data_IF_888661346519
#
_entry.id   IF_888661346519
#
_cell.length_a   1.000
_cell.length_b   1.000
_cell.length_c   1.000
_cell.angle_alpha   90.00
_cell.angle_beta   90.00
_cell.angle_gamma   90.00
#
_symmetry.space_group_name_H-M   'P 1'
#
loop_
_entity.id
_entity.type
_entity.pdbx_description
1 polymer ?
#
# COMPACT_ATOMS: atom_id res chain seq x y z
N UNK A 1 -23.21 26.99 10.19
CA UNK A 1 -22.38 27.07 9.04
C UNK A 1 -21.55 25.93 8.18
N UNK A 2 -22.13 25.14 7.93
CA UNK A 2 -21.02 23.87 7.27
C UNK A 2 -20.74 24.35 5.51
N UNK A 3 -19.48 24.52 5.62
CA UNK A 3 -18.75 24.87 3.78
C UNK A 3 -18.52 23.49 3.57
N UNK A 4 -18.97 23.18 2.52
CA UNK A 4 -18.67 22.12 1.62
C UNK A 4 -17.40 22.48 0.67
N UNK A 5 -16.69 22.11 0.18
CA UNK A 5 -15.89 22.00 -0.83
C UNK A 5 -15.69 20.92 -1.94
N UNK A 6 -15.85 21.42 -2.70
CA UNK A 6 -15.63 20.44 -4.27
C UNK A 6 -14.61 20.73 -4.81
N UNK A 7 -13.94 19.80 -5.71
CA UNK A 7 -12.68 20.10 -6.18
C UNK A 7 -13.07 18.88 -7.78
N UNK A 8 -12.39 19.83 -8.63
CA UNK A 8 -12.62 18.76 -10.09
C UNK A 8 -11.13 19.27 -10.78
N UNK A 9 -10.95 17.89 -10.92
CA UNK A 9 -9.67 17.81 -11.75
C UNK A 9 -9.59 17.56 -13.68
N UNK A 10 -8.73 18.01 -13.83
CA UNK A 10 -9.08 17.80 -15.67
C UNK A 10 -7.26 17.26 -16.44
N UNK A 11 -7.36 16.68 -16.67
CA UNK A 11 -6.37 16.27 -17.81
C UNK A 11 -6.67 16.97 -19.26
N UNK A 12 -5.61 17.71 -19.87
CA UNK A 12 -5.87 17.90 -21.08
C UNK A 12 -4.26 17.89 -22.04
N UNK A 13 -4.89 17.22 -22.90
CA UNK A 13 -3.46 16.92 -23.81
C UNK A 13 -3.10 17.87 -24.67
N UNK A 14 -2.16 19.08 -24.38
CA UNK A 14 -2.02 20.66 -24.72
C UNK A 14 -0.65 20.23 -26.29
N UNK A 15 -0.39 18.86 -25.91
CA UNK A 15 0.91 18.94 -27.13
C UNK A 15 0.59 17.01 -27.21
N UNK A 16 0.47 16.86 -28.37
CA UNK A 16 0.54 15.37 -28.79
C UNK A 16 1.90 14.29 -28.81
N UNK A 17 3.48 15.02 -28.72
CA UNK A 17 4.27 14.53 -28.71
C UNK A 17 4.74 13.48 -28.80
N UNK A 18 4.77 12.46 -28.44
CA UNK A 18 5.12 11.14 -28.79
C UNK A 18 3.90 10.31 -29.07
N UNK A 19 3.04 10.80 -28.77
CA UNK A 19 1.30 10.07 -29.09
C UNK A 19 1.29 10.70 -30.99
N UNK A 20 2.17 11.85 -31.62
CA UNK A 20 1.86 11.92 -33.04
C UNK A 20 2.77 10.27 -33.59
N UNK A 21 3.15 9.59 -33.30
CA UNK A 21 4.30 8.31 -33.64
C UNK A 21 3.21 7.49 -33.37
N UNK A 22 2.76 7.32 -31.92
CA UNK A 22 1.93 6.08 -31.75
C UNK A 22 0.41 6.25 -31.82
N UNK A 23 -0.12 7.61 -32.08
CA UNK A 23 -1.38 7.59 -31.93
C UNK A 23 -1.59 7.76 -30.43
N UNK A 24 -3.43 8.79 -29.88
CA UNK A 24 -3.82 8.68 -28.71
C UNK A 24 -4.49 7.17 -28.66
N UNK A 25 -4.31 6.79 -27.41
CA UNK A 25 -5.45 5.47 -27.14
C UNK A 25 -6.51 6.04 -27.21
N UNK A 26 -7.33 5.33 -28.29
CA UNK A 26 -8.59 5.12 -28.57
C UNK A 26 -9.07 4.99 -26.69
N UNK A 27 -10.58 5.48 -26.17
CA UNK A 27 -11.07 4.89 -24.65
C UNK A 27 -11.93 3.41 -25.42
N UNK A 28 -12.00 2.57 -24.89
CA UNK A 28 -13.14 1.69 -25.12
C UNK A 28 -13.89 2.13 -24.30
N UNK A 29 -15.10 2.44 -25.11
CA UNK A 29 -16.55 2.40 -24.87
C UNK A 29 -16.92 1.24 -24.38
N UNK A 30 -16.99 1.51 -22.81
CA UNK A 30 -18.04 -0.18 -22.46
C UNK A 30 -19.10 0.14 -22.64
N UNK A 31 -20.00 -0.47 -23.37
CA UNK A 31 -20.96 -0.84 -24.22
C UNK A 31 -21.72 -1.84 -23.07
N UNK A 32 -22.47 -1.21 -22.21
CA UNK A 32 -22.99 -2.24 -21.47
C UNK A 32 -24.45 -3.04 -22.65
N UNK A 33 -24.22 -4.07 -22.57
CA UNK A 33 -24.69 -5.51 -22.87
C UNK A 33 -24.85 -6.41 -22.04
N UNK A 34 -26.40 -6.59 -21.74
CA UNK A 34 -26.92 -7.63 -20.36
C UNK A 34 -26.62 -8.91 -21.87
N UNK A 35 -26.63 -10.31 -21.10
CA UNK A 35 -26.82 -11.14 -21.07
C UNK A 35 -26.12 -12.06 -21.80
N UNK A 36 -25.63 -13.59 -21.31
CA UNK A 36 -25.58 -14.62 -21.36
C UNK A 36 -24.27 -15.01 -22.60
N UNK A 37 -23.50 -16.22 -22.24
CA UNK A 37 -23.64 -17.31 -22.61
C UNK A 37 -21.73 -17.30 -23.30
N UNK A 38 -21.20 -18.23 -22.10
CA UNK A 38 -19.93 -19.38 -22.70
C UNK A 38 -18.98 -19.40 -23.51
N UNK A 39 -17.71 -19.28 -23.34
CA UNK A 39 -16.67 -20.04 -24.19
C UNK A 39 -15.32 -19.41 -24.37
N UNK A 40 -14.10 -20.39 -23.73
CA UNK A 40 -12.80 -20.12 -24.01
C UNK A 40 -12.35 -18.99 -25.18
N UNK A 41 -10.90 -18.55 -24.74
CA UNK A 41 -9.93 -18.26 -25.42
C UNK A 41 -8.73 -17.64 -24.78
N UNK A 42 -7.62 -17.92 -24.62
CA UNK A 42 -6.68 -17.79 -24.16
C UNK A 42 -6.05 -16.62 -25.27
N UNK A 43 -5.28 -15.60 -24.62
CA UNK A 43 -3.93 -14.75 -25.32
C UNK A 43 -3.53 -14.29 -24.00
N UNK A 44 -2.26 -14.32 -23.92
CA UNK A 44 -1.29 -13.73 -23.47
C UNK A 44 -1.26 -11.81 -23.20
N UNK A 45 -1.62 -10.92 -22.28
CA UNK A 45 -0.79 -9.86 -22.87
C UNK A 45 -0.77 -9.46 -21.40
N UNK A 46 0.96 -9.11 -21.13
CA UNK A 46 1.40 -7.94 -19.84
C UNK A 46 0.73 -6.75 -19.65
N UNK A 47 -0.14 -6.29 -18.80
CA UNK A 47 -0.82 -4.88 -18.87
C UNK A 47 -0.56 -4.63 -17.32
N UNK A 48 0.49 -3.62 -17.21
CA UNK A 48 1.03 -2.68 -16.21
C UNK A 48 -0.27 -1.84 -15.98
N UNK A 49 -1.00 -2.18 -15.06
CA UNK A 49 -2.42 -1.28 -14.54
C UNK A 49 -1.88 -0.19 -13.67
N UNK A 50 -1.33 0.80 -14.18
CA UNK A 50 -1.43 2.20 -13.73
C UNK A 50 -3.26 2.28 -12.47
N UNK A 51 -2.99 2.51 -11.35
CA UNK A 51 -4.25 3.35 -10.52
C UNK A 51 -5.08 4.13 -10.68
N UNK A 52 -5.90 3.76 -11.95
CA UNK A 52 -6.86 4.51 -12.77
C UNK A 52 -8.14 4.74 -11.23
N UNK A 53 -7.73 5.65 -10.33
CA UNK A 53 -9.09 6.22 -9.96
C UNK A 53 -10.38 6.46 -11.30
N UNK A 54 -11.35 5.82 -11.00
CA UNK A 54 -12.47 6.05 -11.55
C UNK A 54 -13.22 7.24 -11.63
N UNK A 55 -12.02 7.97 -12.99
CA UNK A 55 -13.15 9.30 -13.06
C UNK A 55 -13.71 9.32 -14.18
N UNK A 56 -15.01 9.23 -13.75
CA UNK A 56 -15.91 8.78 -15.32
C UNK A 56 -15.78 10.51 -16.26
N UNK A 57 -14.52 10.18 -17.25
CA UNK A 57 -14.39 11.28 -18.25
C UNK A 57 -15.66 11.25 -19.09
N UNK A 58 -16.67 11.94 -18.70
CA UNK A 58 -17.42 12.63 -19.84
C UNK A 58 -16.44 13.26 -21.11
N UNK A 59 -16.56 12.97 -22.15
CA UNK A 59 -16.17 13.94 -23.25
C UNK A 59 -16.77 15.02 -22.87
N UNK A 60 -15.81 16.29 -22.87
CA UNK A 60 -16.05 17.90 -22.62
C UNK A 60 -15.67 17.90 -23.70
N UNK A 61 -17.41 18.84 -24.69
CA UNK A 61 -16.98 19.53 -25.09
C UNK A 61 -16.10 20.85 -25.66
N UNK A 62 -15.17 21.48 -26.25
CA UNK A 62 -14.28 21.88 -27.01
C UNK A 62 -15.18 23.20 -26.20
N UNK A 63 -16.22 23.73 -26.20
CA UNK A 63 -16.67 25.09 -25.64
C UNK A 63 -16.16 24.94 -24.12
N UNK A 64 -17.34 23.82 -23.53
CA UNK A 64 -16.63 23.55 -21.91
C UNK A 64 -15.21 24.13 -21.55
N UNK A 65 -14.64 23.54 -22.26
CA UNK A 65 -12.81 23.63 -22.02
C UNK A 65 -12.60 24.66 -22.38
N UNK A 66 -12.74 25.55 -23.05
CA UNK A 66 -12.41 26.80 -23.38
C UNK A 66 -13.12 27.92 -22.62
N UNK A 67 -14.31 28.01 -21.90
CA UNK A 67 -14.88 28.08 -20.37
C UNK A 67 -13.78 27.92 -19.61
N UNK A 68 -13.38 27.13 -19.04
CA UNK A 68 -12.85 26.52 -18.38
C UNK A 68 -11.22 27.03 -18.23
N UNK A 69 -10.71 26.98 -19.24
CA UNK A 69 -9.16 27.69 -19.43
C UNK A 69 -9.30 29.26 -19.35
N UNK A 70 -10.54 30.01 -19.38
CA UNK A 70 -10.38 31.42 -19.67
C UNK A 70 -10.56 31.81 -17.90
N UNK A 71 -10.91 30.96 -16.88
CA UNK A 71 -11.72 30.85 -15.62
C UNK A 71 -10.92 31.91 -14.84
N UNK A 72 -10.62 32.32 -13.70
CA UNK A 72 -10.43 33.08 -13.34
C UNK A 72 -10.23 32.72 -11.82
N UNK A 73 -9.82 32.81 -10.48
CA UNK A 73 -9.80 32.90 -9.27
C UNK A 73 -10.97 33.89 -9.26
N UNK A 74 -12.01 33.54 -8.29
CA UNK A 74 -13.58 34.53 -8.37
C UNK A 74 -14.50 34.25 -9.15
N UNK A 75 -14.21 33.88 -10.29
CA UNK A 75 -15.52 33.22 -11.47
C UNK A 75 -16.25 32.67 -10.88
N UNK A 76 -17.46 32.87 -11.00
CA UNK A 76 -18.58 32.08 -10.90
C UNK A 76 -19.12 31.50 -11.80
N UNK A 77 -19.65 30.35 -11.04
CA UNK A 77 -20.36 29.23 -12.08
C UNK A 77 -21.74 29.24 -11.83
N UNK A 78 -22.60 29.07 -12.68
CA UNK A 78 -24.36 28.81 -12.48
C UNK A 78 -24.06 26.99 -12.08
N UNK A 79 -24.75 26.55 -11.08
CA UNK A 79 -24.58 25.01 -10.33
C UNK A 79 -25.69 25.05 -11.45
N UNK A 80 -26.22 24.15 -12.45
CA UNK A 80 -27.59 23.44 -12.95
C UNK A 80 -28.19 22.77 -12.38
N UNK A 81 -27.37 21.42 -11.96
CA UNK A 81 -27.63 20.08 -11.47
C UNK A 81 -26.90 20.02 -9.90
N UNK A 82 -27.17 18.79 -8.80
CA UNK A 82 -26.54 18.26 -8.36
C UNK A 82 -27.34 16.91 -8.40
N UNK A 83 -26.65 15.93 -8.51
CA UNK A 83 -26.46 14.56 -8.31
C UNK A 83 -26.10 13.81 -7.30
N UNK A 84 -26.33 12.78 -6.57
CA UNK A 84 -25.50 12.15 -5.51
C UNK A 84 -25.60 10.63 -6.15
N UNK A 85 -24.65 10.42 -6.58
CA UNK A 85 -24.07 9.13 -7.06
C UNK A 85 -23.71 8.34 -5.84
N UNK A 86 -24.53 7.15 -5.30
CA UNK A 86 -24.21 6.29 -4.86
C UNK A 86 -22.68 4.95 -4.84
N UNK A 87 -21.89 5.13 -4.15
CA UNK A 87 -20.99 3.77 -4.48
C UNK A 87 -20.92 3.20 -3.26
N UNK A 88 -20.23 1.89 -3.53
CA UNK A 88 -19.45 1.32 -2.22
C UNK A 88 -18.11 1.13 -2.60
N UNK A 89 -17.12 1.37 -1.36
CA UNK A 89 -15.87 1.18 -1.40
C UNK A 89 -15.16 -0.14 -1.50
N UNK A 90 -14.44 -0.50 -2.27
CA UNK A 90 -13.77 -1.45 -2.63
C UNK A 90 -13.03 -1.72 -1.59
N UNK A 91 -12.33 -3.37 -1.14
CA UNK A 91 -11.46 -3.09 -0.13
C UNK A 91 -9.83 -3.29 -1.21
N UNK A 92 -8.81 -2.53 -0.08
CA UNK A 92 -7.94 -2.47 -1.10
C UNK A 92 -6.96 -3.52 -2.06
N UNK A 93 -6.60 -3.56 -2.71
CA UNK A 93 -6.32 -4.59 -3.70
C UNK A 93 -5.08 -5.26 -2.80
N UNK A 94 -4.93 -6.36 -3.30
CA UNK A 94 -3.93 -6.99 -2.35
C UNK A 94 -2.13 -7.30 -3.33
N UNK A 95 -1.13 -7.10 -2.42
CA UNK A 95 0.19 -6.95 -3.14
C UNK A 95 0.26 -8.08 -3.87
N UNK A 96 1.18 -7.56 -4.80
CA UNK A 96 1.98 -8.10 -6.07
C UNK A 96 3.33 -8.34 -5.36
N UNK A 97 4.26 -9.05 -5.97
CA UNK A 97 5.49 -9.54 -5.34
C UNK A 97 6.34 -8.02 -6.01
N UNK A 98 5.89 -7.13 -7.06
CA UNK A 98 6.58 -5.88 -7.12
C UNK A 98 6.01 -5.01 -6.23
N UNK A 99 4.75 -4.72 -6.40
CA UNK A 99 3.92 -4.32 -5.39
C UNK A 99 4.31 -4.15 -4.03
N UNK A 100 4.45 -5.31 -3.35
CA UNK A 100 5.45 -5.15 -2.06
C UNK A 100 6.59 -4.76 -2.02
N UNK A 101 7.59 -4.65 -2.89
CA UNK A 101 8.82 -4.42 -2.72
C UNK A 101 9.31 -2.64 -2.95
N UNK A 102 7.67 -2.09 -3.55
CA UNK A 102 7.60 -0.58 -3.73
C UNK A 102 7.15 -0.19 -2.47
N UNK A 103 6.16 -1.15 -1.60
CA UNK A 103 5.76 -0.83 -0.21
C UNK A 103 6.72 -0.90 0.78
N UNK A 104 7.85 -2.00 0.52
CA UNK A 104 8.85 -1.94 1.44
C UNK A 104 9.85 -0.48 1.51
N UNK A 105 9.99 -0.35 0.33
CA UNK A 105 10.43 0.98 -0.18
C UNK A 105 10.17 2.16 0.25
N UNK A 106 8.84 2.22 -0.07
CA UNK A 106 8.27 3.99 0.75
C UNK A 106 7.57 3.62 2.16
N UNK A 107 7.83 2.41 2.80
CA UNK A 107 7.67 2.27 4.07
C UNK A 107 7.55 3.26 5.11
N UNK A 108 8.26 4.44 4.79
CA UNK A 108 8.77 5.60 5.68
C UNK A 108 7.38 6.21 5.38
N UNK A 109 6.59 6.25 4.28
CA UNK A 109 5.18 7.01 4.13
C UNK A 109 3.97 6.17 5.45
N UNK A 110 4.09 5.55 5.98
CA UNK A 110 3.68 4.63 7.26
C UNK A 110 3.90 5.42 8.53
N UNK A 111 5.06 6.25 8.68
CA UNK A 111 5.63 6.76 9.60
C UNK A 111 4.63 8.29 9.81
N UNK A 112 4.09 8.92 10.76
CA UNK A 112 3.42 10.15 11.07
C UNK A 112 4.45 11.16 11.60
N UNK A 113 5.83 10.64 12.30
CA UNK A 113 6.88 11.49 12.66
C UNK A 113 7.62 11.88 11.40
N UNK A 114 8.06 13.65 11.53
CA UNK A 114 8.59 13.70 10.23
C UNK A 114 10.35 13.36 10.01
N UNK A 115 10.55 13.66 11.52
CA UNK A 115 12.22 13.09 11.68
C UNK A 115 12.63 12.01 11.22
N UNK A 116 12.16 10.86 11.84
CA UNK A 116 12.02 9.42 11.39
C UNK A 116 11.52 8.91 10.35
N UNK A 117 10.40 9.65 9.72
CA UNK A 117 9.84 9.62 8.02
C UNK A 117 11.20 10.12 6.86
N UNK A 118 11.88 10.79 7.56
CA UNK A 118 13.25 11.62 6.80
C UNK A 118 14.28 10.63 6.87
N UNK A 119 14.34 9.39 8.30
CA UNK A 119 15.17 8.92 8.36
C UNK A 119 15.51 7.69 7.77
N UNK A 120 14.46 6.94 7.01
CA UNK A 120 13.68 5.69 6.07
C UNK A 120 13.59 6.40 4.91
N UNK A 121 13.34 7.89 4.38
CA UNK A 121 12.37 8.41 3.32
C UNK A 121 13.48 7.30 2.22
N UNK A 122 15.10 7.33 2.68
CA UNK A 122 16.12 7.02 1.09
C UNK A 122 16.46 5.53 1.80
N UNK A 123 16.05 4.90 2.34
CA UNK A 123 16.89 3.08 2.37
C UNK A 123 15.00 2.49 2.59
N UNK A 124 13.84 2.74 3.13
CA UNK A 124 12.72 1.82 3.58
C UNK A 124 13.48 0.56 4.48
N UNK A 125 12.21 -0.62 3.77
CA UNK A 125 12.62 -1.27 4.88
C UNK A 125 13.34 -2.07 3.77
N UNK A 126 14.45 -2.95 4.41
CA UNK A 126 15.65 -3.71 3.61
C UNK A 126 15.95 -3.05 2.61
N UNK A 127 17.39 -3.29 1.71
CA UNK A 127 18.18 -2.62 0.28
C UNK A 127 17.25 -3.05 -0.77
N UNK A 128 17.47 -2.44 -1.79
CA UNK A 128 17.46 -2.68 -3.21
C UNK A 128 17.82 -4.68 -3.70
N UNK A 129 18.99 -4.62 -2.98
CA UNK A 129 19.22 -6.31 -2.92
C UNK A 129 18.83 -6.97 -2.30
N UNK A 130 18.15 -7.14 -1.08
CA UNK A 130 17.56 -7.78 0.36
C UNK A 130 16.40 -8.09 0.04
N UNK A 131 15.36 -7.06 -0.64
CA UNK A 131 13.48 -6.89 -1.08
C UNK A 131 13.17 -8.49 -1.21
N UNK A 132 14.03 -8.59 -2.70
CA UNK A 132 13.80 -9.72 -3.15
C UNK A 132 13.92 -10.99 -2.14
N UNK A 133 15.18 -11.22 -1.61
CA UNK A 133 15.33 -12.16 -0.63
C UNK A 133 14.49 -12.40 0.31
N UNK A 134 14.41 -11.09 0.96
CA UNK A 134 13.36 -11.30 1.97
C UNK A 134 11.82 -12.17 1.85
N UNK A 135 11.06 -11.48 0.42
CA UNK A 135 9.75 -11.89 0.19
C UNK A 135 9.90 -14.11 -0.44
N UNK A 136 11.68 -14.02 -0.88
CA UNK A 136 11.49 -15.46 -1.22
C UNK A 136 11.74 -15.99 0.02
N UNK A 137 12.57 -15.17 1.15
CA UNK A 137 12.64 -16.40 2.52
C UNK A 137 11.19 -16.19 3.22
N UNK A 138 10.48 -15.40 3.53
CA UNK A 138 8.87 -15.16 3.87
C UNK A 138 8.12 -16.58 2.95
N UNK A 139 8.49 -17.01 1.87
CA UNK A 139 7.43 -17.73 0.46
C UNK A 139 8.27 -19.25 1.40
N UNK A 140 9.21 -19.34 1.15
CA UNK A 140 10.02 -20.61 1.46
C UNK A 140 9.96 -20.80 2.82
N UNK A 141 9.50 -20.29 4.08
CA UNK A 141 9.33 -20.41 5.26
C UNK A 141 7.80 -20.77 5.43
N UNK A 142 6.84 -20.38 4.42
CA UNK A 142 5.35 -20.87 4.25
C UNK A 142 4.82 -19.61 4.77
N UNK A 143 5.15 -18.33 5.46
CA UNK A 143 4.34 -17.32 6.07
C UNK A 143 3.87 -16.23 5.17
N UNK A 144 4.28 -16.20 3.88
CA UNK A 144 2.94 -16.08 2.86
C UNK A 144 3.27 -16.92 1.50
N UNK A 145 2.21 -16.87 0.72
CA UNK A 145 2.00 -18.02 -0.50
C UNK A 145 2.16 -16.93 -1.75
N UNK A 146 2.72 -17.11 -2.83
CA UNK A 146 3.15 -16.36 -3.80
C UNK A 146 2.17 -17.21 -5.23
N UNK A 147 1.27 -16.64 -5.68
CA UNK A 147 0.66 -17.46 -6.88
C UNK A 147 1.35 -17.21 -8.02
N UNK A 148 1.86 -17.79 -8.75
CA UNK A 148 3.15 -17.91 -10.18
C UNK A 148 2.60 -17.38 -11.09
N UNK A 149 1.04 -16.96 -11.51
CA UNK A 149 0.19 -16.63 -12.54
C UNK A 149 -0.18 -15.27 -12.39
N UNK A 150 -0.64 -15.04 -11.46
CA UNK A 150 -1.21 -13.81 -10.87
C UNK A 150 -0.13 -12.70 -9.60
N UNK A 151 1.26 -13.06 -9.60
CA UNK A 151 2.09 -12.75 -8.63
C UNK A 151 1.49 -11.73 -7.66
N UNK A 152 0.09 -12.59 -7.17
CA UNK A 152 -0.52 -12.18 -6.01
C UNK A 152 0.49 -12.76 -4.68
N UNK A 153 0.39 -11.93 -3.51
CA UNK A 153 1.00 -12.32 -1.95
C UNK A 153 -0.10 -12.51 -1.39
N UNK A 154 -0.57 -13.73 -0.73
CA UNK A 154 -1.70 -13.87 0.18
C UNK A 154 -0.64 -14.15 1.94
N UNK A 155 -1.29 -14.39 2.95
CA UNK A 155 -1.14 -14.42 3.89
C UNK A 155 -1.20 -15.66 3.66
N UNK A 156 -0.41 -16.72 4.51
CA UNK A 156 -0.87 -18.12 5.53
C UNK A 156 -1.19 -17.90 6.28
N UNK A 157 -2.24 -19.61 6.61
CA UNK A 157 -2.37 -19.63 8.28
C UNK A 157 -0.98 -19.87 9.08
N UNK A 158 -0.24 -20.31 8.83
CA UNK A 158 1.17 -20.14 9.41
C UNK A 158 1.75 -18.54 9.86
N UNK A 159 1.90 -18.04 8.48
CA UNK A 159 2.01 -16.54 8.84
C UNK A 159 1.12 -15.67 9.58
N UNK A 160 -0.21 -16.09 9.97
CA UNK A 160 -0.97 -14.85 10.42
C UNK A 160 -1.11 -15.35 11.58
N UNK A 161 -0.56 -16.46 12.18
CA UNK A 161 -0.33 -17.22 13.55
C UNK A 161 0.64 -16.76 14.31
N UNK A 162 1.93 -16.28 13.49
CA UNK A 162 2.67 -16.15 13.43
C UNK A 162 2.94 -14.28 13.51
N UNK A 163 2.39 -13.85 12.94
CA UNK A 163 1.62 -12.43 13.09
C UNK A 163 0.92 -11.87 14.38
N UNK A 164 0.38 -12.98 14.59
CA UNK A 164 -0.78 -12.80 16.00
C UNK A 164 0.20 -13.03 17.39
N UNK A 165 1.17 -13.75 17.51
CA UNK A 165 2.40 -13.63 18.50
C UNK A 165 3.14 -12.71 18.56
N UNK A 166 3.25 -12.04 17.35
CA UNK A 166 4.38 -11.42 17.98
C UNK A 166 3.54 -10.01 17.91
N UNK A 167 2.26 -9.53 17.26
CA UNK A 167 1.44 -9.24 18.06
C UNK A 167 1.24 -8.85 19.51
N UNK A 168 0.66 -10.29 19.87
CA UNK A 168 0.61 -10.05 21.10
C UNK A 168 1.48 -10.15 21.93
N UNK A 169 2.98 -10.17 21.78
CA UNK A 169 4.47 -10.61 22.66
C UNK A 169 5.18 -8.96 22.56
N UNK A 170 5.44 -8.85 20.92
CA UNK A 170 5.84 -7.84 20.80
C UNK A 170 5.96 -6.70 20.06
N UNK A 171 4.70 -6.30 20.32
CA UNK A 171 4.00 -5.26 19.27
C UNK A 171 4.76 -4.13 18.57
N UNK A 172 5.79 -3.63 19.56
CA UNK A 172 7.11 -2.79 18.34
C UNK A 172 7.51 -3.43 17.33
N UNK A 173 7.81 -4.31 17.31
CA UNK A 173 8.44 -5.29 16.36
C UNK A 173 7.73 -4.73 15.09
N UNK A 174 6.54 -4.91 15.01
CA UNK A 174 5.65 -4.05 13.37
C UNK A 174 5.46 -2.95 13.50
N UNK A 175 6.13 -2.27 14.37
CA UNK A 175 6.09 -0.49 14.02
C UNK A 175 7.36 -0.39 12.89
N UNK A 176 7.05 0.44 11.93
CA UNK A 176 8.16 0.67 11.10
C UNK A 176 8.73 2.02 11.69
N UNK A 177 8.51 2.76 12.75
CA UNK A 177 9.02 3.40 13.60
C UNK A 177 10.45 2.91 14.68
N UNK A 178 10.12 2.35 15.32
CA UNK A 178 11.19 1.33 15.92
C UNK A 178 12.06 1.08 14.79
N UNK A 179 12.40 0.74 13.52
CA UNK A 179 13.30 0.27 13.00
C UNK A 179 14.11 1.62 12.05
N UNK A 180 13.17 3.02 12.16
CA UNK A 180 13.33 4.06 12.22
C UNK A 180 14.60 4.88 13.33
N UNK A 181 13.88 4.59 14.39
CA UNK A 181 14.39 5.28 15.51
C UNK A 181 15.48 4.26 15.58
N UNK A 182 16.25 2.80 15.54
CA UNK A 182 17.43 2.29 15.02
C UNK A 182 18.73 2.94 14.44
N UNK A 183 18.21 3.10 12.83
CA UNK A 183 18.56 3.55 11.85
C UNK A 183 18.88 5.06 12.08
N UNK A 184 18.26 6.28 12.44
CA UNK A 184 18.67 7.05 13.39
C UNK A 184 19.69 6.88 14.27
N UNK A 185 19.86 6.61 15.03
CA UNK A 185 20.68 6.09 16.46
C UNK A 185 22.00 5.65 15.57
N UNK A 186 21.94 4.76 14.44
CA UNK A 186 23.35 4.32 13.73
C UNK A 186 23.87 5.70 13.37
N UNK A 187 23.18 6.65 12.83
CA UNK A 187 23.15 7.72 11.82
C UNK A 187 23.68 8.74 13.49
N UNK A 188 23.53 8.65 14.71
CA UNK A 188 24.38 9.76 15.41
C UNK A 188 25.34 9.20 16.00
N UNK A 189 25.45 7.78 15.60
CA UNK A 189 26.88 7.28 16.07
C UNK A 189 27.54 7.54 14.91
N UNK A 190 27.73 7.37 13.63
CA UNK A 190 28.30 7.80 12.91
C UNK A 190 28.80 9.47 12.50
N UNK A 191 28.12 10.32 13.36
CA UNK A 191 28.28 11.82 13.70
C UNK A 191 29.12 12.17 14.56
N UNK A 192 29.51 11.19 15.63
CA UNK A 192 29.59 10.81 16.91
C UNK A 192 29.28 12.24 17.89
N UNK A 193 28.16 11.89 17.94
CA UNK A 193 26.65 12.40 18.37
C UNK A 193 26.40 11.78 19.73
N UNK A 194 26.80 10.09 19.69
CA UNK A 194 26.49 9.30 20.82
C UNK A 194 27.97 8.58 20.46
N UNK A 195 28.16 7.61 21.76
CA UNK A 195 29.17 6.32 21.39
C UNK A 195 28.58 5.59 21.12
N UNK A 196 29.40 4.13 20.35
CA UNK A 196 29.29 3.47 20.00
C UNK A 196 28.68 2.48 21.31
N UNK A 197 28.89 2.77 22.24
CA UNK A 197 28.56 2.08 23.68
C UNK A 197 27.54 2.21 24.03
N UNK A 198 26.84 3.38 23.99
CA UNK A 198 25.81 3.91 24.72
C UNK A 198 24.72 2.98 23.83
N UNK A 199 24.94 4.07 22.46
CA UNK A 199 23.93 2.60 21.29
C UNK A 199 23.98 0.65 21.37
N UNK A 200 24.67 0.44 22.18
CA UNK A 200 25.17 -0.99 22.13
C UNK A 200 23.86 -1.17 23.64
N UNK A 201 24.26 -0.20 24.60
CA UNK A 201 23.85 -0.32 25.73
C UNK A 201 22.08 -0.03 25.60
N UNK A 202 21.84 0.95 24.72
CA UNK A 202 20.47 0.73 24.47
C UNK A 202 19.73 0.06 23.76
N UNK A 203 20.43 -0.36 23.31
CA UNK A 203 20.10 -2.28 22.50
C UNK A 203 19.84 -2.96 22.90
N UNK A 204 20.69 -3.28 24.03
CA UNK A 204 20.64 -4.24 24.70
C UNK A 204 19.96 -4.73 26.16
N UNK A 205 19.72 -2.97 26.21
CA UNK A 205 18.60 -2.70 27.67
C UNK A 205 17.32 -2.94 26.92
N UNK A 206 16.80 -2.80 25.72
CA UNK A 206 15.88 -2.89 24.72
C UNK A 206 15.47 -4.13 24.87
N UNK A 207 16.39 -5.09 24.15
CA UNK A 207 16.17 -6.36 23.89
C UNK A 207 15.87 -6.94 25.63
N UNK A 208 16.64 -6.66 26.36
CA UNK A 208 16.67 -7.44 27.60
C UNK A 208 14.88 -7.27 28.15
N UNK A 209 14.56 -5.99 27.68
CA UNK A 209 13.18 -5.32 28.91
C UNK A 209 11.97 -6.47 28.06
N UNK A 210 12.70 -6.62 26.58
CA UNK A 210 11.14 -7.24 25.55
C UNK A 210 11.37 -8.65 25.82
N UNK A 211 12.37 -9.26 26.09
CA UNK A 211 12.66 -10.52 26.89
C UNK A 211 11.93 -11.27 28.09
N UNK A 212 12.22 -9.90 29.13
CA UNK A 212 11.69 -10.25 30.30
C UNK A 212 9.90 -9.99 29.88
N UNK A 213 9.49 -8.95 29.11
CA UNK A 213 8.29 -8.77 29.00
C UNK A 213 7.57 -10.16 28.86
N UNK A 214 8.50 -11.10 27.11
CA UNK A 214 7.61 -12.05 26.98
C UNK A 214 7.35 -13.10 28.05
N UNK A 215 8.34 -13.56 28.69
CA UNK A 215 8.92 -14.35 29.99
C UNK A 215 7.85 -14.36 30.52
N UNK A 216 7.20 -13.11 31.14
CA UNK A 216 6.03 -13.04 31.78
C UNK A 216 4.67 -12.88 31.40
N UNK A 217 4.92 -12.90 30.09
CA UNK A 217 3.20 -12.84 29.21
C UNK A 217 2.82 -14.18 30.08
N UNK A 218 1.36 -13.91 30.48
CA UNK A 218 0.28 -14.55 30.55
C UNK A 218 -0.83 -14.47 29.40
N UNK A 219 -0.66 -15.02 28.18
CA UNK A 219 -1.86 -14.44 27.32
C UNK A 219 -2.66 -15.86 26.24
N UNK A 220 -2.16 -17.22 27.28
CA UNK A 220 -2.43 -18.11 26.67
C UNK A 220 -3.64 -18.54 26.31
N UNK A 221 -4.55 -18.26 26.91
CA UNK A 221 -6.31 -17.92 26.81
C UNK A 221 -6.25 -17.32 25.29
N UNK A 222 -5.69 -15.87 25.30
CA UNK A 222 -6.15 -15.17 24.45
C UNK A 222 -5.53 -15.31 22.97
N UNK A 223 -4.30 -16.03 22.89
CA UNK A 223 -3.72 -16.68 21.80
C UNK A 223 -4.73 -17.68 21.25
N UNK A 224 -5.24 -19.17 22.35
CA UNK A 224 -5.76 -19.70 21.26
C UNK A 224 -7.04 -19.46 20.98
N UNK A 225 -7.37 -18.49 21.70
CA UNK A 225 -8.94 -17.63 20.64
C UNK A 225 -8.90 -16.97 19.16
N UNK A 226 -7.32 -16.49 19.42
CA UNK A 226 -6.99 -15.99 17.87
C UNK A 226 -6.53 -17.06 17.10
N UNK A 227 -6.04 -18.17 17.26
CA UNK A 227 -5.16 -19.33 16.17
C UNK A 227 -6.96 -20.05 16.00
N UNK A 228 -7.97 -20.17 16.56
CA UNK A 228 -9.42 -20.34 16.42
C UNK A 228 -9.57 -19.62 15.68
N UNK A 229 -9.63 -18.80 15.58
CA UNK A 229 -10.48 -17.24 14.69
C UNK A 229 -9.76 -17.23 13.74
N UNK A 230 -8.07 -17.62 13.47
CA UNK A 230 -7.59 -17.36 12.15
C UNK A 230 -8.15 -18.77 11.60
N UNK A 231 -8.12 -19.75 12.55
CA UNK A 231 -8.47 -21.01 11.46
C UNK A 231 -9.12 -21.65 10.43
N UNK A 232 -10.02 -20.56 11.03
CA UNK A 232 -11.90 -20.55 10.17
C UNK A 232 -11.64 -19.93 8.86
N UNK A 233 -10.77 -19.24 8.67
CA UNK A 233 -10.44 -19.18 7.61
C UNK A 233 -9.99 -19.42 6.24
N UNK A 234 -9.07 -20.37 7.03
CA UNK A 234 -8.15 -21.65 6.53
C UNK A 234 -8.83 -23.01 5.83
N UNK A 235 -9.65 -23.26 6.65
CA UNK A 235 -11.22 -24.41 6.03
C UNK A 235 -11.17 -24.66 5.58
N UNK A 236 -10.96 -25.93 4.72
CA UNK A 236 -11.45 -26.10 2.91
C UNK A 236 -13.11 -25.89 3.63
N UNK A 237 -13.58 -25.44 2.59
CA UNK A 237 -14.97 -25.35 2.22
C UNK A 237 -15.30 -27.25 1.82
N UNK A 238 -15.73 -27.91 2.74
CA UNK A 238 -16.48 -29.35 1.97
C UNK A 238 -17.42 -29.31 1.22
#
# INVERSE_FOLDING_TARGET
>A
TYTEQFSANFKILVQKGFFEIVGVPKEKKKVQTKANTKENKESDSANVQNEESENTEQSLDEEFFNLLYNMKKGDKINVTECNIKEGETSPPKRYTSGSLILAMENAGQLIEDEDLRAQIKGSGIGTSATRAEIIKKLTNIKYIALNKKTQVITPTQLGEMIFGVVHGSIKSLLNPELTASWELGLTQVAEGKISSDEYMQKLDDFIKGRFNNVINLNNAGQMTGYYNYVAQFYRRKK
#
